data_IF_759108984148
#
_entry.id   IF_759108984148
#
_cell.length_a   1.000
_cell.length_b   1.000
_cell.length_c   1.000
_cell.angle_alpha   90.00
_cell.angle_beta   90.00
_cell.angle_gamma   90.00
#
_symmetry.space_group_name_H-M   'P 1'
#
loop_
_entity.id
_entity.type
_entity.pdbx_description
1 polymer ?
#
# COMPACT_ATOMS: atom_id res chain seq x y z
N UNK A 1 7.36 -12.96 1.20
CA UNK A 1 7.49 -12.21 2.14
C UNK A 1 7.38 -12.57 3.53
N UNK A 2 8.14 -12.67 4.36
CA UNK A 2 7.82 -12.97 5.56
C UNK A 2 7.57 -12.24 6.56
N UNK A 3 6.67 -12.74 7.68
CA UNK A 3 5.47 -12.22 8.38
C UNK A 3 6.90 -11.53 9.53
N UNK A 4 7.55 -11.61 10.17
CA UNK A 4 8.44 -10.78 10.69
C UNK A 4 9.04 -9.17 9.82
N UNK A 5 8.81 -9.48 9.12
CA UNK A 5 8.82 -7.92 8.33
C UNK A 5 7.85 -7.12 8.13
N UNK A 6 6.56 -7.65 8.93
CA UNK A 6 5.64 -7.20 8.81
C UNK A 6 5.50 -6.19 9.85
N UNK A 7 5.13 -4.86 9.40
CA UNK A 7 4.61 -3.90 10.63
C UNK A 7 3.19 -3.85 10.69
N UNK A 8 2.95 -3.62 11.78
CA UNK A 8 1.01 -3.74 12.10
C UNK A 8 1.11 -2.19 12.22
N UNK A 9 0.31 -1.39 11.35
CA UNK A 9 0.05 -0.09 11.08
C UNK A 9 -1.14 0.36 12.09
N UNK A 10 -2.48 -0.08 11.74
CA UNK A 10 -3.79 0.18 12.30
C UNK A 10 -4.81 -0.40 11.90
N UNK A 11 -6.05 -0.78 12.15
CA UNK A 11 -6.96 -1.35 11.70
C UNK A 11 -8.35 -0.36 11.63
N UNK A 12 -8.75 -0.61 10.27
CA UNK A 12 -9.80 0.30 9.77
C UNK A 12 -10.97 -0.77 9.14
N UNK A 13 -11.93 -0.15 9.54
CA UNK A 13 -13.16 -0.90 8.64
C UNK A 13 -13.42 -0.23 7.34
N UNK A 14 -13.98 -1.52 6.44
CA UNK A 14 -13.90 -1.60 5.27
C UNK A 14 -15.34 -0.26 4.78
N UNK A 15 -15.62 0.82 4.05
CA UNK A 15 -16.64 1.60 4.41
C UNK A 15 -17.49 1.07 3.68
N UNK A 16 -18.78 1.27 3.41
CA UNK A 16 -19.74 0.94 2.61
C UNK A 16 -19.42 1.13 1.17
N UNK A 17 -19.25 2.16 0.93
CA UNK A 17 -18.70 2.14 -1.03
C UNK A 17 -17.30 2.33 -1.08
N UNK A 18 -17.06 0.84 0.01
CA UNK A 18 -15.16 0.38 -0.62
C UNK A 18 -14.21 0.94 -0.64
N UNK A 19 -14.47 1.89 0.36
CA UNK A 19 -13.03 2.81 0.87
C UNK A 19 -12.42 2.22 1.77
N UNK A 20 -11.06 2.49 2.32
CA UNK A 20 -10.14 2.10 3.53
C UNK A 20 -9.58 3.49 3.22
N UNK A 21 -9.34 3.58 4.77
CA UNK A 21 -8.20 4.77 5.00
C UNK A 21 -7.18 4.68 5.19
N UNK A 22 -5.99 5.30 4.26
CA UNK A 22 -4.91 4.61 4.57
C UNK A 22 -4.19 5.68 6.01
N UNK A 23 -3.38 4.62 6.26
CA UNK A 23 -2.54 4.97 7.57
C UNK A 23 -1.36 6.36 7.27
N UNK A 24 -1.76 7.55 7.73
CA UNK A 24 -0.72 8.72 7.65
C UNK A 24 0.97 8.03 7.91
N UNK A 25 1.06 7.51 9.07
CA UNK A 25 2.45 6.92 8.94
C UNK A 25 3.12 6.25 7.15
N UNK A 26 2.08 5.76 6.75
CA UNK A 26 3.05 5.15 5.19
C UNK A 26 3.31 6.36 4.02
N UNK A 27 2.40 7.59 3.84
CA UNK A 27 2.95 8.39 3.58
C UNK A 27 4.51 9.30 3.83
N UNK A 28 5.03 9.19 4.95
CA UNK A 28 6.43 9.19 5.21
C UNK A 28 7.19 7.65 5.23
N UNK A 29 6.80 6.36 5.44
CA UNK A 29 7.44 5.61 5.54
C UNK A 29 8.06 4.67 4.11
N UNK A 30 6.86 5.23 3.16
CA UNK A 30 7.27 4.77 1.62
C UNK A 30 7.44 6.09 0.60
N UNK A 31 7.70 7.39 1.46
CA UNK A 31 7.77 8.66 0.43
C UNK A 31 6.96 8.63 -0.83
N UNK A 32 5.42 8.53 0.02
CA UNK A 32 4.71 8.75 -1.16
C UNK A 32 3.75 10.08 -1.19
N UNK A 33 3.34 10.40 -1.91
CA UNK A 33 2.57 12.02 -2.21
C UNK A 33 0.99 11.97 -2.53
N UNK A 34 0.13 12.44 -1.68
CA UNK A 34 -1.48 12.32 -1.96
C UNK A 34 -1.61 13.06 -2.87
N UNK A 35 -2.21 12.41 -4.31
CA UNK A 35 -3.02 12.95 -5.54
C UNK A 35 -1.48 12.56 -6.02
N UNK A 36 -0.69 12.37 -6.49
CA UNK A 36 0.17 11.63 -6.94
C UNK A 36 0.66 10.34 -7.15
N UNK A 37 1.14 10.04 -6.65
CA UNK A 37 1.56 8.31 -6.08
C UNK A 37 0.57 7.34 -6.01
N UNK A 38 0.55 6.13 -6.99
CA UNK A 38 0.18 5.03 -7.48
C UNK A 38 0.41 3.65 -6.88
N UNK A 39 -0.39 3.06 -6.25
CA UNK A 39 -0.32 1.86 -5.69
C UNK A 39 -1.11 0.25 -6.30
N UNK A 40 -0.04 -0.34 -6.94
CA UNK A 40 -0.57 -1.18 -7.84
C UNK A 40 -1.14 -2.04 -6.53
N UNK A 41 -2.14 -3.00 -6.87
CA UNK A 41 -2.67 -3.76 -5.91
C UNK A 41 -3.09 -5.35 -6.41
N UNK A 42 -2.32 -5.82 -5.61
CA UNK A 42 -2.27 -7.43 -5.32
C UNK A 42 -3.06 -8.04 -4.41
N UNK A 43 -3.22 -9.53 -5.07
CA UNK A 43 -4.66 -10.40 -3.79
C UNK A 43 -3.82 -11.63 -3.89
N UNK A 44 -3.59 -11.46 -2.54
CA UNK A 44 -2.68 -13.08 -2.19
C UNK A 44 -3.89 -14.12 -2.05
N UNK A 45 -4.04 -15.01 -2.43
CA UNK A 45 -5.12 -15.63 -2.50
C UNK A 45 -4.99 -16.83 -1.30
N UNK A 46 -3.40 -17.61 -1.11
CA UNK A 46 -3.11 -18.04 -0.28
C UNK A 46 -3.83 -18.14 1.16
N UNK A 47 -2.85 -16.42 0.76
CA UNK A 47 -2.77 -15.83 2.87
C UNK A 47 -3.76 -14.62 2.73
N UNK A 48 -5.04 -15.05 1.79
CA UNK A 48 -6.22 -14.32 1.82
C UNK A 48 -5.87 -12.59 2.54
N UNK A 49 -5.07 -12.29 1.58
CA UNK A 49 -4.36 -10.78 2.05
C UNK A 49 -4.37 -10.09 0.48
N UNK A 50 -4.31 -8.61 1.19
CA UNK A 50 -4.14 -7.80 -0.01
C UNK A 50 -2.58 -6.85 -0.11
N UNK A 51 -2.00 -6.85 -1.19
CA UNK A 51 -0.45 -6.69 -0.93
C UNK A 51 -0.33 -4.93 -1.93
N UNK A 52 -0.21 -3.75 -1.31
CA UNK A 52 -0.02 -2.56 -2.12
C UNK A 52 1.51 -2.43 -2.51
N UNK A 53 1.44 -2.16 -3.75
CA UNK A 53 3.36 -1.46 -3.56
C UNK A 53 2.85 -0.07 -4.69
N UNK A 54 3.91 0.38 -3.98
CA UNK A 54 4.00 1.73 -4.67
C UNK A 54 4.68 1.58 -6.26
N UNK A 55 4.00 2.30 -7.23
CA UNK A 55 3.96 2.23 -8.52
C UNK A 55 4.87 3.58 -9.21
N UNK A 56 5.90 3.58 -9.10
CA UNK A 56 6.76 4.69 -9.76
C UNK A 56 6.90 4.70 -11.34
N UNK A 57 6.27 5.71 -11.72
CA UNK A 57 7.10 5.36 -12.81
C UNK A 57 8.28 6.40 -13.68
N UNK A 58 8.22 7.23 -12.55
CA UNK A 58 9.66 8.08 -12.45
C UNK A 58 11.09 6.77 -12.75
N UNK A 59 10.97 5.84 -12.58
CA UNK A 59 11.77 5.47 -12.25
C UNK A 59 12.09 4.57 -13.63
N UNK A 60 11.65 4.69 -14.49
CA UNK A 60 12.04 4.43 -15.49
C UNK A 60 12.64 5.16 -16.03
N UNK A 61 12.61 5.91 -15.80
CA UNK A 61 13.65 6.29 -16.20
C UNK A 61 14.91 5.93 -16.26
N UNK A 62 14.53 6.12 -15.27
CA UNK A 62 15.77 6.00 -15.24
C UNK A 62 16.40 4.87 -15.97
N UNK A 63 16.40 5.12 -16.35
CA UNK A 63 16.66 4.53 -16.89
C UNK A 63 17.53 5.05 -17.65
#
# INVERSE_FOLDING_TARGET
>A
MKEDELIYLDTYVLQQDMRIRMPKCILENLNVEKGKSRFKIYYDKINSQLIFRVSEDKKKNSV
#
